data_IF_527103439825
#
_entry.id   IF_527103439825
#
_cell.length_a   1.000
_cell.length_b   1.000
_cell.length_c   1.000
_cell.angle_alpha   90.00
_cell.angle_beta   90.00
_cell.angle_gamma   90.00
#
_symmetry.space_group_name_H-M   'P 1'
#
loop_
_entity.id
_entity.type
_entity.pdbx_description
1 polymer ?
#
# COMPACT_ATOMS: atom_id res chain seq x y z
N UNK A 1 -2.98 -16.30 18.47
CA UNK A 1 -2.26 -15.22 18.49
C UNK A 1 -2.75 -14.01 19.16
N UNK A 2 -3.41 -13.30 19.11
CA UNK A 2 -4.33 -12.42 19.98
C UNK A 2 -3.84 -12.50 21.81
N UNK A 3 -4.45 -12.95 22.30
CA UNK A 3 -4.07 -13.60 23.73
C UNK A 3 -2.47 -13.95 24.05
N UNK A 4 -2.00 -14.27 23.12
CA UNK A 4 -0.63 -14.74 23.05
C UNK A 4 0.34 -13.67 23.21
N UNK A 5 0.31 -12.89 22.19
CA UNK A 5 0.40 -11.47 21.49
C UNK A 5 0.51 -10.25 23.42
N UNK A 6 -0.72 -10.41 23.83
CA UNK A 6 -0.98 -9.86 25.26
C UNK A 6 -0.19 -10.16 26.70
N UNK A 7 0.06 -11.50 26.66
CA UNK A 7 0.54 -12.03 27.69
C UNK A 7 1.98 -11.82 27.46
N UNK A 8 2.76 -12.02 26.07
CA UNK A 8 4.15 -11.55 26.42
C UNK A 8 4.48 -9.80 26.24
N UNK A 9 3.37 -9.01 25.68
CA UNK A 9 3.72 -7.73 26.07
C UNK A 9 3.56 -7.51 26.97
N UNK A 10 2.76 -7.71 28.48
CA UNK A 10 2.53 -7.85 29.72
C UNK A 10 3.64 -7.80 30.49
N UNK A 11 4.43 -8.85 30.08
CA UNK A 11 5.48 -9.91 30.87
C UNK A 11 6.74 -9.45 30.17
N UNK A 12 7.01 -8.35 29.17
CA UNK A 12 8.59 -8.28 27.93
C UNK A 12 8.67 -7.15 28.14
N UNK A 13 7.61 -5.82 28.43
CA UNK A 13 7.55 -4.62 28.01
C UNK A 13 7.36 -3.99 28.91
N UNK A 14 8.68 -3.04 29.74
CA UNK A 14 8.09 -2.28 30.85
C UNK A 14 7.43 -1.20 30.24
N UNK A 15 6.82 -0.19 30.83
CA UNK A 15 5.77 0.37 30.62
C UNK A 15 6.47 1.53 30.33
N UNK A 16 6.63 2.09 28.67
CA UNK A 16 7.78 3.01 28.45
C UNK A 16 7.27 4.33 28.11
N UNK A 17 6.45 4.82 28.70
CA UNK A 17 5.34 5.92 29.32
C UNK A 17 5.39 6.94 30.46
N UNK A 18 6.50 7.18 30.51
CA UNK A 18 6.57 8.17 32.15
C UNK A 18 5.27 8.60 32.39
N UNK A 19 4.61 8.47 33.93
CA UNK A 19 3.31 8.74 34.12
C UNK A 19 2.53 9.88 34.17
N UNK A 20 3.90 11.18 33.68
CA UNK A 20 3.56 12.64 33.67
C UNK A 20 2.73 12.77 31.89
N UNK A 21 2.99 11.84 31.26
CA UNK A 21 2.29 11.96 29.69
C UNK A 21 1.28 11.07 29.66
N UNK A 22 0.85 10.61 30.98
CA UNK A 22 -0.43 9.90 30.65
C UNK A 22 -1.66 10.86 30.15
N UNK A 23 -1.81 10.62 28.70
CA UNK A 23 -3.27 11.83 28.26
C UNK A 23 -4.19 11.04 28.88
N UNK A 24 -4.83 11.45 29.48
CA UNK A 24 -6.45 10.98 29.76
C UNK A 24 -6.98 10.19 28.71
N UNK A 25 -7.60 8.88 28.63
CA UNK A 25 -8.02 8.14 27.26
C UNK A 25 -9.61 9.02 27.34
N UNK A 26 -9.84 10.00 26.81
CA UNK A 26 -10.90 10.58 26.25
C UNK A 26 -11.07 10.24 24.64
N UNK A 27 -11.86 9.47 24.54
CA UNK A 27 -12.66 9.04 23.65
C UNK A 27 -12.96 10.30 22.84
N UNK A 28 -13.36 11.59 23.56
CA UNK A 28 -14.08 12.66 22.83
C UNK A 28 -12.19 13.38 22.65
N UNK A 29 -11.31 13.45 22.98
CA UNK A 29 -9.76 13.92 22.29
C UNK A 29 -8.75 12.89 21.59
N UNK A 30 -9.29 11.83 21.58
CA UNK A 30 -9.01 10.88 20.35
C UNK A 30 -9.83 11.28 19.15
N UNK A 31 -11.39 10.90 19.31
CA UNK A 31 -12.03 11.75 17.59
C UNK A 31 -11.45 12.99 17.14
N UNK A 32 -11.55 14.12 18.04
CA UNK A 32 -11.02 15.42 17.93
C UNK A 32 -9.62 15.19 17.01
N UNK A 33 -8.43 14.62 17.87
CA UNK A 33 -7.17 14.72 17.22
C UNK A 33 -6.95 13.53 15.94
N UNK A 34 -8.39 12.54 15.73
CA UNK A 34 -8.60 12.40 14.24
C UNK A 34 -9.23 13.04 13.61
N UNK A 35 -9.77 14.35 13.57
CA UNK A 35 -10.75 15.06 13.36
C UNK A 35 -9.44 15.82 12.81
N UNK A 36 -9.01 16.56 13.85
CA UNK A 36 -7.40 16.91 13.24
C UNK A 36 -6.19 16.94 12.49
N UNK A 37 -5.69 15.41 12.32
CA UNK A 37 -5.02 14.96 11.46
C UNK A 37 -5.80 14.70 10.50
N UNK A 38 -7.03 14.12 10.04
CA UNK A 38 -8.08 14.07 8.68
C UNK A 38 -7.90 15.70 8.11
N UNK A 39 -7.66 16.86 8.85
CA UNK A 39 -7.76 18.16 8.52
C UNK A 39 -6.63 18.55 8.04
N UNK A 40 -5.48 18.21 8.48
CA UNK A 40 -3.60 18.93 8.13
C UNK A 40 -3.69 17.98 6.48
N UNK A 41 -3.15 18.99 5.31
CA UNK A 41 -3.07 18.46 4.15
C UNK A 41 -2.31 18.12 4.02
N UNK A 42 -0.74 17.94 4.71
CA UNK A 42 0.21 17.20 4.60
C UNK A 42 -0.27 15.31 4.97
N UNK A 43 -0.64 15.05 5.90
CA UNK A 43 -1.63 13.58 6.56
C UNK A 43 -2.25 13.07 5.58
N UNK A 44 -3.32 14.16 5.15
CA UNK A 44 -4.38 13.52 4.31
C UNK A 44 -3.65 13.23 2.80
N UNK A 45 -2.43 13.62 2.39
CA UNK A 45 -2.05 13.43 1.34
C UNK A 45 -1.25 12.09 1.48
N UNK A 46 -0.56 11.92 2.56
CA UNK A 46 0.10 10.45 2.96
C UNK A 46 -1.02 9.34 3.59
N UNK A 47 -2.18 9.85 3.47
CA UNK A 47 -3.29 9.13 4.17
C UNK A 47 -3.94 8.47 2.32
N UNK A 48 -3.94 9.26 1.83
CA UNK A 48 -4.41 9.17 -0.21
C UNK A 48 -3.59 8.71 -0.83
N UNK A 49 -2.25 8.67 -0.57
CA UNK A 49 -0.97 7.82 -1.00
C UNK A 49 -1.10 6.52 -0.60
N UNK A 50 -1.22 6.32 0.39
CA UNK A 50 -0.86 4.96 1.26
C UNK A 50 -1.97 4.00 0.69
N UNK A 51 -3.53 4.91 0.81
CA UNK A 51 -4.92 4.18 0.20
C UNK A 51 -4.70 3.66 -1.43
N UNK A 52 -4.23 5.08 -1.73
CA UNK A 52 -4.29 4.68 -4.00
C UNK A 52 -2.97 3.17 -3.65
N UNK A 53 -2.12 3.31 -3.52
CA UNK A 53 -1.59 2.81 -3.22
C UNK A 53 -1.89 0.91 -2.98
N UNK A 54 -2.79 0.84 -2.01
CA UNK A 54 -3.08 -0.14 -1.44
C UNK A 54 -3.97 -0.65 -2.04
N UNK A 55 -4.92 0.28 -3.05
CA UNK A 55 -5.72 -0.33 -4.01
C UNK A 55 -5.24 -0.72 -5.37
N UNK A 56 -4.21 -0.54 -5.58
CA UNK A 56 -3.06 -1.11 -6.66
C UNK A 56 -2.81 -2.58 -6.37
N UNK A 57 -2.14 -3.14 -5.20
CA UNK A 57 -1.86 -4.43 -4.96
C UNK A 57 -3.27 -5.12 -4.29
N UNK A 58 -4.32 -4.46 -4.25
CA UNK A 58 -5.94 -5.72 -4.31
C UNK A 58 -6.51 -5.15 -5.65
N UNK A 59 -5.96 -4.69 -6.51
CA UNK A 59 -6.39 -5.11 -8.32
C UNK A 59 -5.36 -5.94 -8.66
N UNK A 60 -4.53 -6.15 -8.22
CA UNK A 60 -3.29 -6.85 -8.73
C UNK A 60 -3.65 -8.13 -7.97
N UNK A 61 -4.41 -8.75 -6.97
CA UNK A 61 -4.71 -9.77 -6.01
C UNK A 61 -6.43 -10.37 -6.60
N UNK A 62 -6.76 -9.48 -7.33
CA UNK A 62 -8.09 -10.06 -7.88
C UNK A 62 -7.94 -10.07 -9.57
N UNK A 63 -7.30 -9.49 -10.20
CA UNK A 63 -7.21 -9.37 -11.41
C UNK A 63 -5.62 -10.29 -12.07
N UNK A 64 -4.14 -10.45 -11.41
CA UNK A 64 -3.64 -10.92 -11.40
C UNK A 64 -3.30 -12.25 -12.09
N UNK A 65 -4.40 -13.02 -10.97
CA UNK A 65 -4.48 -14.61 -11.83
C UNK A 65 -5.64 -14.62 -13.30
N UNK A 66 -6.31 -13.76 -13.33
CA UNK A 66 -7.39 -13.49 -14.13
C UNK A 66 -6.25 -13.43 -15.51
N UNK A 67 -5.32 -12.52 -15.40
CA UNK A 67 -4.34 -11.89 -16.54
C UNK A 67 -3.59 -12.66 -16.86
N UNK A 68 -3.02 -12.90 -15.85
CA UNK A 68 -1.81 -13.96 -16.35
C UNK A 68 -2.20 -15.88 -16.38
N UNK A 69 -3.30 -16.07 -16.12
CA UNK A 69 -3.43 -17.33 -16.80
C UNK A 69 -4.44 -17.49 -17.55
N UNK A 70 -5.08 -16.47 -17.53
CA UNK A 70 -6.34 -16.24 -18.98
C UNK A 70 -6.13 -15.68 -19.74
N UNK A 71 -5.42 -14.57 -19.75
CA UNK A 71 -5.41 -13.25 -21.05
C UNK A 71 -3.48 -14.39 -21.45
N UNK A 72 -2.91 -13.88 -20.71
CA UNK A 72 -1.72 -14.75 -21.45
C UNK A 72 -1.29 -16.66 -21.45
N UNK A 73 -2.15 -17.52 -20.81
CA UNK A 73 -2.19 -18.95 -20.69
C UNK A 73 -0.80 -19.55 -19.83
N UNK A 74 -0.58 -18.67 -18.76
CA UNK A 74 0.26 -18.98 -17.97
C UNK A 74 0.00 -20.31 -17.29
N UNK A 75 0.82 -21.67 -17.46
CA UNK A 75 0.54 -22.70 -16.23
C UNK A 75 0.72 -22.44 -14.83
N UNK A 76 -0.49 -22.44 -14.37
CA UNK A 76 -0.76 -22.51 -12.94
C UNK A 76 0.31 -22.47 -11.52
N UNK A 77 1.06 -23.19 -11.93
CA UNK A 77 2.35 -23.78 -11.30
C UNK A 77 3.47 -22.19 -11.38
N UNK A 78 3.34 -21.69 -12.38
CA UNK A 78 4.45 -20.97 -12.84
C UNK A 78 3.83 -19.24 -12.69
N UNK A 79 2.48 -19.30 -12.19
CA UNK A 79 1.87 -17.92 -11.19
C UNK A 79 2.58 -17.88 -9.94
N UNK A 80 2.65 -18.89 -9.21
CA UNK A 80 3.37 -19.24 -7.98
C UNK A 80 4.77 -18.27 -7.49
N UNK A 81 5.89 -18.78 -9.27
CA UNK A 81 7.18 -18.12 -9.18
C UNK A 81 7.02 -16.71 -9.59
N UNK A 82 5.82 -16.05 -10.01
CA UNK A 82 5.86 -14.44 -10.16
C UNK A 82 5.43 -14.02 -9.14
N UNK A 83 4.38 -14.42 -8.59
CA UNK A 83 3.92 -14.10 -6.80
C UNK A 83 5.01 -13.74 -5.97
N UNK A 84 6.25 -14.98 -5.96
CA UNK A 84 7.29 -15.39 -5.10
C UNK A 84 8.18 -14.34 -5.35
N UNK A 85 8.06 -13.58 -6.80
CA UNK A 85 8.90 -12.88 -7.08
C UNK A 85 8.69 -11.24 -6.54
N UNK A 86 7.36 -11.27 -6.75
CA UNK A 86 6.77 -9.92 -6.13
C UNK A 86 6.98 -10.01 -4.47
N UNK A 87 7.15 -11.03 -3.82
CA UNK A 87 7.55 -10.98 -2.73
C UNK A 87 9.02 -10.90 -2.21
N UNK A 88 10.22 -11.26 -2.95
CA UNK A 88 11.63 -11.05 -3.25
C UNK A 88 12.18 -9.34 -3.57
N UNK A 89 11.12 -8.90 -4.54
CA UNK A 89 11.44 -7.54 -4.78
C UNK A 89 11.25 -6.52 -3.44
N UNK A 90 9.49 -6.82 -2.74
CA UNK A 90 9.48 -6.24 -1.65
C UNK A 90 10.59 -6.22 -0.53
N UNK A 91 10.73 -7.50 -0.24
CA UNK A 91 11.79 -7.46 1.01
C UNK A 91 12.96 -7.06 0.71
N UNK A 92 13.11 -6.86 -0.43
CA UNK A 92 14.30 -6.02 -1.23
C UNK A 92 14.24 -4.59 -1.14
N UNK A 93 13.47 -4.03 -1.47
CA UNK A 93 12.82 -2.83 -1.63
C UNK A 93 12.78 -2.20 0.04
N UNK A 94 12.82 -2.96 1.13
CA UNK A 94 12.29 -2.34 2.17
C UNK A 94 13.12 -2.79 3.12
N UNK A 95 14.22 -3.98 2.73
CA UNK A 95 15.73 -3.64 3.05
C UNK A 95 16.57 -2.55 2.95
N UNK A 96 16.50 -2.06 1.55
CA UNK A 96 17.18 -0.98 0.78
C UNK A 96 16.47 0.50 1.49
N UNK A 97 15.29 0.25 1.87
CA UNK A 97 15.07 1.43 2.07
C UNK A 97 14.98 1.44 3.77
N UNK A 98 15.28 0.93 4.39
CA UNK A 98 15.85 0.54 5.83
C UNK A 98 17.02 1.16 5.74
N UNK A 99 17.84 1.04 5.13
CA UNK A 99 19.29 1.54 5.25
C UNK A 99 19.42 2.90 4.76
N UNK A 100 18.88 3.49 3.58
CA UNK A 100 18.62 4.46 3.04
C UNK A 100 17.73 5.50 4.00
N UNK A 101 16.72 4.89 4.46
CA UNK A 101 16.09 6.16 5.45
C UNK A 101 16.75 6.98 6.50
N UNK A 102 17.97 6.30 7.57
CA UNK A 102 18.65 6.77 8.36
C UNK A 102 19.78 7.72 7.56
N UNK A 103 19.79 7.61 6.15
CA UNK A 103 20.52 9.21 5.66
C UNK A 103 20.15 9.95 4.86
N UNK A 104 19.03 9.58 4.48
CA UNK A 104 17.97 10.72 3.25
C UNK A 104 17.07 11.14 4.22
N UNK A 105 16.43 10.68 4.97
CA UNK A 105 15.36 10.93 5.60
C UNK A 105 13.93 10.45 5.19
N UNK A 106 13.06 10.06 5.97
CA UNK A 106 11.40 9.54 5.51
C UNK A 106 10.88 10.49 4.73
N UNK A 107 10.62 11.33 4.70
CA UNK A 107 9.77 12.34 3.42
C UNK A 107 10.57 11.79 1.94
N UNK A 108 11.92 12.67 1.90
CA UNK A 108 12.47 12.42 0.67
C UNK A 108 12.58 10.85 -0.30
N UNK A 109 12.94 10.06 1.28
CA UNK A 109 12.58 8.30 0.63
C UNK A 109 11.31 8.04 0.02
N UNK A 110 10.04 8.45 0.62
CA UNK A 110 8.55 8.57 0.34
C UNK A 110 8.71 9.46 -1.02
N UNK A 111 8.89 10.36 -1.00
CA UNK A 111 8.69 10.94 -2.73
C UNK A 111 9.18 10.18 -3.89
N UNK A 112 10.18 9.57 -3.29
CA UNK A 112 11.12 8.99 -4.11
C UNK A 112 10.22 7.70 -4.74
N UNK A 113 9.91 7.19 -3.76
CA UNK A 113 9.08 6.14 -3.80
C UNK A 113 7.70 6.16 -4.43
N UNK A 114 7.05 7.49 -4.10
CA UNK A 114 5.88 7.83 -4.78
C UNK A 114 6.57 8.11 -6.20
N UNK A 115 7.60 8.66 -6.80
CA UNK A 115 8.00 9.10 -8.00
C UNK A 115 8.11 7.53 -8.93
N UNK A 116 8.62 6.34 -8.49
CA UNK A 116 8.66 5.12 -8.91
C UNK A 116 7.90 4.67 -8.79
N UNK A 117 6.87 4.61 -7.85
CA UNK A 117 5.52 4.04 -7.79
C UNK A 117 4.63 4.46 -9.50
N UNK A 118 4.84 5.82 -9.67
CA UNK A 118 4.04 6.25 -10.36
C UNK A 118 4.23 5.86 -11.79
N UNK A 119 6.08 6.09 -11.67
CA UNK A 119 6.63 5.16 -13.10
C UNK A 119 6.10 3.78 -13.64
N UNK A 120 6.23 2.89 -12.59
CA UNK A 120 6.22 2.13 -12.65
C UNK A 120 4.55 1.99 -13.33
N UNK A 121 3.60 2.38 -12.44
CA UNK A 121 2.15 2.59 -12.94
C UNK A 121 2.21 3.09 -14.43
N UNK A 122 2.63 3.99 -15.00
CA UNK A 122 2.77 4.47 -16.14
C UNK A 122 2.98 3.50 -17.09
N UNK A 123 4.31 2.71 -16.62
CA UNK A 123 5.07 1.56 -17.71
C UNK A 123 3.43 0.70 -17.89
N UNK A 124 3.09 0.22 -16.40
CA UNK A 124 1.92 -0.98 -16.52
C UNK A 124 1.06 -0.29 -17.55
N UNK A 125 0.63 0.97 -17.70
CA UNK A 125 -0.42 1.37 -18.64
C UNK A 125 0.17 1.20 -19.78
N UNK A 126 1.36 1.59 -20.20
CA UNK A 126 1.58 1.75 -21.69
C UNK A 126 1.79 0.25 -22.22
N UNK A 127 2.30 -0.96 -21.12
CA UNK A 127 2.08 -2.51 -21.40
C UNK A 127 0.71 -3.25 -21.72
N UNK A 128 -0.31 -2.75 -20.72
CA UNK A 128 -1.76 -2.61 -21.78
C UNK A 128 -2.16 -2.16 -22.47
N UNK A 129 -1.50 -1.10 -23.16
CA UNK A 129 -2.29 -0.51 -24.68
C UNK A 129 -1.56 -0.75 -25.27
N UNK A 130 -0.57 -0.95 -25.34
CA UNK A 130 0.48 -1.10 -26.71
C UNK A 130 0.63 -2.62 -26.87
N UNK A 131 -0.30 -3.89 -25.83
CA UNK A 131 0.60 -4.99 -25.41
C UNK A 131 1.69 -5.60 -25.58
N UNK A 132 2.47 -5.14 -25.07
CA UNK A 132 3.99 -5.00 -24.89
C UNK A 132 4.53 -6.57 -24.64
N UNK A 133 3.84 -7.90 -24.26
CA UNK A 133 4.01 -8.98 -24.17
C UNK A 133 3.66 -8.91 -22.63
N UNK A 134 3.88 -10.95 -22.15
CA UNK A 134 3.71 -10.80 -20.81
C UNK A 134 5.22 -10.28 -19.98
N UNK A 135 6.36 -10.98 -20.56
CA UNK A 135 7.77 -10.34 -19.88
C UNK A 135 7.55 -8.74 -19.08
N UNK A 136 7.14 -7.94 -19.94
CA UNK A 136 6.54 -6.53 -19.83
C UNK A 136 6.25 -6.09 -18.59
N UNK A 137 5.20 -6.90 -18.13
CA UNK A 137 3.91 -7.22 -17.44
C UNK A 137 4.66 -7.50 -16.18
N UNK A 138 5.22 -8.88 -16.42
CA UNK A 138 5.66 -9.73 -15.24
C UNK A 138 6.94 -8.98 -14.36
N UNK A 139 7.68 -7.83 -15.37
CA UNK A 139 8.58 -6.95 -14.19
C UNK A 139 8.10 -5.92 -13.61
N UNK A 140 7.54 -5.24 -14.53
CA UNK A 140 6.53 -3.72 -14.29
C UNK A 140 5.61 -3.82 -12.40
N UNK A 141 5.20 -5.33 -12.58
CA UNK A 141 4.12 -5.50 -11.14
C UNK A 141 4.69 -6.01 -10.11
N UNK A 142 6.35 -6.49 -10.49
CA UNK A 142 6.93 -6.16 -8.85
C UNK A 142 7.85 -5.20 -8.64
N UNK A 143 7.95 -4.07 -9.70
CA UNK A 143 8.40 -2.89 -9.47
C UNK A 143 7.70 -1.84 -8.80
N UNK A 144 6.32 -2.39 -9.16
CA UNK A 144 5.09 -1.64 -8.51
C UNK A 144 4.85 -1.86 -7.07
N UNK A 145 4.53 -3.64 -6.64
CA UNK A 145 4.41 -4.15 -5.98
C UNK A 145 5.83 -3.60 -4.78
N UNK A 146 6.74 -3.97 -5.17
CA UNK A 146 8.47 -3.10 -4.27
C UNK A 146 7.90 -2.69 -3.69
N UNK A 147 7.32 -1.08 -4.11
CA UNK A 147 7.33 0.04 -3.61
C UNK A 147 6.34 0.76 -2.56
N UNK A 148 5.55 -0.57 -2.32
CA UNK A 148 4.35 -0.24 -1.27
C UNK A 148 4.65 -0.56 0.20
N UNK A 149 6.14 -1.47 0.46
CA UNK A 149 6.31 -1.63 1.78
C UNK A 149 6.93 -0.32 1.89
N UNK A 150 8.09 0.12 1.22
CA UNK A 150 8.37 1.38 1.06
C UNK A 150 7.65 2.76 1.51
N UNK A 151 6.63 2.68 0.44
CA UNK A 151 5.48 3.70 0.97
C UNK A 151 4.98 3.54 2.30
N UNK A 152 4.33 2.65 2.71
CA UNK A 152 3.78 2.61 3.79
C UNK A 152 4.80 2.87 5.22
N UNK A 153 5.84 2.11 5.01
CA UNK A 153 7.07 2.34 6.26
C UNK A 153 7.10 3.80 6.17
N UNK A 154 7.69 4.57 5.64
CA UNK A 154 8.22 5.96 5.10
C UNK A 154 6.92 6.69 5.73
N UNK A 155 5.79 6.76 5.21
CA UNK A 155 4.68 7.39 5.56
C UNK A 155 3.98 7.49 6.88
N UNK A 156 4.13 6.25 7.82
CA UNK A 156 4.35 6.14 8.65
C UNK A 156 5.31 6.57 9.51
N UNK A 157 6.50 6.93 9.25
CA UNK A 157 7.91 7.16 9.98
C UNK A 157 7.38 8.83 10.28
N UNK A 158 6.92 9.45 8.69
CA UNK A 158 6.66 10.92 8.79
C UNK A 158 5.29 11.54 9.44
N UNK A 159 4.41 10.87 9.04
CA UNK A 159 3.09 10.83 10.37
C UNK A 159 3.63 11.07 11.81
N UNK A 160 4.57 10.05 12.64
CA UNK A 160 5.24 10.04 13.83
C UNK A 160 6.53 11.54 14.11
N UNK A 161 7.34 11.75 12.85
CA UNK A 161 8.08 12.70 12.92
C UNK A 161 7.18 14.06 13.21
N UNK A 162 5.96 14.37 12.25
CA UNK A 162 4.92 15.55 12.44
C UNK A 162 4.22 15.56 13.77
N UNK A 163 3.78 14.01 14.88
CA UNK A 163 3.24 13.95 15.96
C UNK A 163 4.04 12.99 16.80
N UNK A 164 4.92 13.45 17.11
CA UNK A 164 5.83 12.25 18.07
C UNK A 164 4.94 12.14 19.64
N UNK A 165 4.39 13.10 20.27
CA UNK A 165 3.72 13.33 21.53
C UNK A 165 2.01 11.85 21.12
N UNK A 166 2.13 11.74 19.98
CA UNK A 166 0.66 10.96 19.74
C UNK A 166 1.27 9.89 18.89
N UNK A 167 1.94 9.57 18.99
CA UNK A 167 2.90 7.84 18.34
C UNK A 167 1.73 6.99 17.90
N UNK A 168 1.05 6.70 18.87
CA UNK A 168 0.08 5.35 18.74
C UNK A 168 -0.99 5.77 18.26
N UNK A 169 -1.81 7.09 18.33
CA UNK A 169 -2.99 7.17 18.03
C UNK A 169 -2.95 8.16 16.65
N UNK A 170 -1.73 8.40 16.04
CA UNK A 170 -1.70 8.95 14.75
C UNK A 170 -0.94 7.60 13.77
N UNK A 171 -0.49 6.63 14.31
CA UNK A 171 -0.58 5.44 14.06
C UNK A 171 -1.95 4.37 13.58
N UNK A 172 -2.82 4.95 14.58
CA UNK A 172 -4.10 3.76 14.58
C UNK A 172 -4.82 5.02 13.61
N UNK A 173 -4.56 6.40 13.33
CA UNK A 173 -5.89 7.08 12.78
C UNK A 173 -4.99 6.92 11.06
N UNK A 174 -3.71 6.73 10.69
CA UNK A 174 -3.09 6.58 9.27
C UNK A 174 -3.81 5.06 8.71
N UNK A 175 -3.48 4.13 10.06
CA UNK A 175 -4.03 2.99 9.91
C UNK A 175 -5.27 2.62 9.20
N UNK A 176 -6.29 3.15 9.70
CA UNK A 176 -7.51 2.91 9.70
C UNK A 176 -8.20 3.82 8.88
N UNK A 177 -7.87 5.40 8.20
CA UNK A 177 -7.93 6.17 7.14
C UNK A 177 -7.30 5.29 5.80
N UNK A 178 -6.03 4.90 5.92
CA UNK A 178 -5.43 4.44 4.27
C UNK A 178 -6.26 3.09 4.20
N UNK A 179 -7.00 2.11 4.86
CA UNK A 179 -7.65 1.07 5.08
C UNK A 179 -8.98 1.65 4.75
N UNK A 180 -9.46 2.55 5.33
CA UNK A 180 -11.15 3.03 4.87
C UNK A 180 -11.12 3.37 3.26
N UNK A 181 -9.80 3.98 3.12
CA UNK A 181 -9.66 4.72 1.33
C UNK A 181 -9.39 3.27 0.42
N UNK A 182 -8.60 2.56 1.08
CA UNK A 182 -8.49 1.30 0.42
C UNK A 182 -9.65 0.60 0.23
N UNK A 183 -10.85 0.26 1.48
CA UNK A 183 -12.24 -0.31 0.83
C UNK A 183 -13.13 0.43 0.29
N UNK A 184 -12.80 1.74 0.29
CA UNK A 184 -13.90 2.96 -0.57
C UNK A 184 -13.65 2.56 -1.57
N UNK A 185 -12.10 2.48 -2.37
CA UNK A 185 -11.47 2.49 -3.79
C UNK A 185 -11.69 0.43 -3.84
N UNK A 186 -11.84 -0.19 -3.05
CA UNK A 186 -11.90 -1.53 -3.49
C UNK A 186 -13.08 -1.88 -3.86
N UNK A 187 -13.99 -0.88 -2.94
CA UNK A 187 -15.44 -1.58 -3.28
C UNK A 187 -15.83 -0.71 -4.85
N UNK A 188 -15.68 0.70 -4.40
CA UNK A 188 -15.49 1.14 -6.51
C UNK A 188 -15.15 0.10 -7.20
N UNK A 189 -13.50 -0.25 -6.64
CA UNK A 189 -13.44 -1.12 -7.72
C UNK A 189 -13.92 -2.29 -7.75
N UNK A 190 -14.67 -3.21 -6.64
CA UNK A 190 -15.74 -4.25 -6.74
C UNK A 190 -16.68 -3.88 -7.67
N UNK A 191 -17.34 -2.68 -7.78
CA UNK A 191 -18.36 -2.10 -8.53
C UNK A 191 -17.92 -2.31 -9.93
N UNK A 192 -16.41 -2.23 -10.21
CA UNK A 192 -16.43 -1.74 -11.81
C UNK A 192 -15.74 -3.27 -12.35
N UNK A 193 -14.72 -4.19 -11.38
CA UNK A 193 -14.08 -4.98 -11.33
C UNK A 193 -14.85 -6.44 -11.37
N UNK A 194 -15.03 -6.02 -13.57
CA UNK A 194 -14.88 -7.34 -14.11
C UNK A 194 -15.02 -8.61 -13.51
N UNK A 195 -17.14 -8.31 -13.62
CA UNK A 195 -17.97 -9.69 -13.77
C UNK A 195 -17.64 -10.02 -15.28
N UNK A 196 -16.68 -9.96 -16.17
CA UNK A 196 -16.22 -10.49 -17.31
C UNK A 196 -14.69 -10.13 -17.74
N UNK A 197 -14.49 -11.12 -18.09
CA UNK A 197 -13.15 -10.95 -19.34
C UNK A 197 -13.87 -10.45 -20.72
N UNK A 198 -15.09 -10.74 -21.07
CA UNK A 198 -15.60 -9.89 -21.97
C UNK A 198 -15.19 -8.69 -22.07
N UNK A 199 -15.31 -7.75 -21.17
CA UNK A 199 -15.63 -6.48 -21.05
C UNK A 199 -13.99 -5.81 -21.93
N UNK A 200 -12.99 -6.29 -21.42
CA UNK A 200 -11.35 -5.65 -22.36
C UNK A 200 -12.00 -6.51 -23.54
N UNK A 201 -12.31 -7.20 -23.65
CA UNK A 201 -12.81 -8.18 -25.82
C UNK A 201 -13.73 -7.31 -26.06
N UNK A 202 -14.74 -6.78 -25.79
CA UNK A 202 -15.88 -5.54 -26.11
C UNK A 202 -15.11 -4.19 -26.29
N UNK A 203 -14.27 -3.80 -25.34
CA UNK A 203 -13.70 -2.75 -25.95
C UNK A 203 -12.40 -2.34 -26.83
N UNK A 204 -12.04 -3.83 -26.98
CA UNK A 204 -11.19 -4.33 -28.14
C UNK A 204 -11.85 -4.19 -29.48
N UNK A 205 -12.89 -4.80 -29.18
CA UNK A 205 -13.90 -5.03 -30.55
C UNK A 205 -14.36 -3.49 -31.06
N UNK A 206 -14.29 -2.86 -30.24
CA UNK A 206 -15.59 -1.80 -30.18
C UNK A 206 -14.61 -0.27 -30.98
N UNK A 207 -13.43 -0.57 -30.52
CA UNK A 207 -12.35 0.45 -30.80
C UNK A 207 -11.46 0.09 -32.24
N UNK A 208 -11.67 -1.28 -32.60
CA UNK A 208 -11.46 -1.81 -34.29
C UNK A 208 -11.97 -1.66 -35.22
N UNK A 209 -13.57 -1.32 -34.86
CA UNK A 209 -14.91 -0.68 -36.10
C UNK A 209 -15.43 0.43 -35.94
#
# INVERSE_FOLDING_TARGET
>A
MGILCVVLISWKIPETLAPEKRLPLSFGKTLSNFAILLKHRPTLGYVLIGGLTFAGIFCFLTSGSIVYIGLYGVSQENFGYFFGLNMIVMVTMTAINSKMVVKVGSETMLRIALAMQLLAGIWLALVAIFDLGFWAMAIGIPLYIGMLSTIGSNASAAILEQFPQMAGTANGVAGTARFGVASLVGAGLSHIAVTSAAQCFWRWHCALC
#
